data_IF_164225812617
#
_entry.id   IF_164225812617
#
_cell.length_a   1.000
_cell.length_b   1.000
_cell.length_c   1.000
_cell.angle_alpha   90.00
_cell.angle_beta   90.00
_cell.angle_gamma   90.00
#
_symmetry.space_group_name_H-M   'P 1'
#
loop_
_entity.id
_entity.type
_entity.pdbx_description
1 polymer ?
#
# COMPACT_ATOMS: atom_id res chain seq x y z
N UNK A 1 -37.19 -5.74 -48.89
CA UNK A 1 -37.79 -4.68 -49.82
C UNK A 1 -37.23 -3.47 -48.80
N UNK A 2 -36.19 -2.79 -49.43
CA UNK A 2 -35.54 -1.64 -49.05
C UNK A 2 -35.39 -1.13 -47.50
N UNK A 3 -34.29 -1.24 -46.83
CA UNK A 3 -33.28 -0.28 -46.65
C UNK A 3 -33.14 1.40 -46.73
N UNK A 4 -32.25 2.05 -45.86
CA UNK A 4 -31.83 3.26 -45.65
C UNK A 4 -32.12 3.69 -44.24
N UNK A 5 -30.86 4.25 -43.90
CA UNK A 5 -29.94 4.60 -44.17
C UNK A 5 -28.27 4.71 -42.65
N UNK A 6 -27.74 4.47 -43.21
CA UNK A 6 -26.43 4.79 -42.39
C UNK A 6 -25.99 6.10 -42.90
N UNK A 7 -25.77 7.15 -41.08
CA UNK A 7 -24.83 8.53 -41.86
C UNK A 7 -23.74 8.35 -41.01
N UNK A 8 -22.64 8.21 -41.46
CA UNK A 8 -21.05 8.50 -41.07
C UNK A 8 -20.72 9.70 -40.75
N UNK A 9 -19.91 10.20 -40.11
CA UNK A 9 -19.18 11.55 -40.47
C UNK A 9 -17.83 11.39 -39.97
N UNK A 10 -16.83 11.70 -40.70
CA UNK A 10 -15.57 11.45 -40.67
C UNK A 10 -14.31 12.21 -39.96
N UNK A 11 -13.19 11.24 -39.78
CA UNK A 11 -12.00 11.46 -39.24
C UNK A 11 -11.40 12.89 -40.67
N UNK A 12 -10.68 13.50 -39.82
CA UNK A 12 -9.93 14.51 -40.64
C UNK A 12 -8.25 14.92 -39.92
N UNK A 13 -7.58 14.41 -40.41
CA UNK A 13 -5.87 13.51 -40.53
C UNK A 13 -5.20 15.34 -40.77
N UNK A 14 -4.87 15.89 -39.58
CA UNK A 14 -3.57 16.86 -40.42
C UNK A 14 -2.34 16.69 -40.27
N UNK A 15 -1.85 15.95 -41.10
CA UNK A 15 -0.07 16.13 -41.37
C UNK A 15 0.14 17.29 -41.42
N UNK A 16 1.75 17.96 -40.85
CA UNK A 16 2.20 19.37 -41.56
C UNK A 16 3.74 18.40 -41.06
N UNK A 17 4.52 17.89 -42.41
CA UNK A 17 6.08 18.42 -42.64
C UNK A 17 6.18 19.49 -43.19
N UNK A 18 7.21 19.99 -42.28
CA UNK A 18 7.83 21.14 -43.10
C UNK A 18 9.81 21.29 -42.75
N UNK A 19 9.95 20.89 -43.89
CA UNK A 19 11.61 20.91 -44.21
C UNK A 19 12.64 21.35 -43.07
N UNK A 20 13.56 20.38 -43.29
CA UNK A 20 14.79 20.90 -43.14
C UNK A 20 15.67 21.85 -44.19
N UNK A 21 16.41 23.11 -44.02
CA UNK A 21 17.72 23.53 -44.49
C UNK A 21 18.95 23.85 -43.97
N UNK A 22 20.02 23.37 -44.25
CA UNK A 22 21.27 23.95 -43.30
C UNK A 22 21.48 24.80 -44.34
N UNK A 23 22.03 25.82 -43.47
CA UNK A 23 24.08 26.51 -44.26
C UNK A 23 24.33 26.89 -42.29
N UNK A 24 25.62 26.58 -42.31
CA UNK A 24 27.04 27.41 -42.55
C UNK A 24 27.18 28.90 -43.20
N UNK A 25 28.19 29.69 -43.34
CA UNK A 25 29.07 29.61 -42.25
C UNK A 25 30.08 30.64 -41.53
N UNK A 26 31.08 30.71 -41.04
CA UNK A 26 32.24 31.54 -40.45
C UNK A 26 31.89 32.77 -39.66
N UNK A 27 33.25 32.69 -38.55
CA UNK A 27 34.22 33.39 -38.12
C UNK A 27 33.56 34.53 -37.14
N UNK A 28 33.87 34.77 -36.05
CA UNK A 28 35.59 35.37 -35.49
C UNK A 28 35.83 34.70 -34.21
N UNK A 29 37.16 34.70 -34.15
CA UNK A 29 37.59 34.27 -32.53
C UNK A 29 37.83 35.45 -31.68
N UNK A 30 38.03 35.08 -30.56
CA UNK A 30 39.02 35.58 -29.78
C UNK A 30 39.33 34.77 -28.46
N UNK A 31 40.32 34.14 -28.14
CA UNK A 31 40.91 33.07 -27.04
C UNK A 31 41.15 33.05 -25.55
N UNK A 32 41.37 32.35 -25.36
CA UNK A 32 41.48 31.69 -23.64
C UNK A 32 43.15 30.26 -23.77
N UNK A 33 43.44 30.68 -22.65
CA UNK A 33 44.93 29.48 -22.97
C UNK A 33 44.48 28.21 -21.90
N UNK A 34 45.77 27.50 -22.63
CA UNK A 34 44.93 26.00 -21.88
C UNK A 34 46.33 26.02 -20.75
N UNK A 35 45.64 25.68 -19.43
CA UNK A 35 45.86 24.84 -18.50
C UNK A 35 45.32 23.54 -18.38
N UNK A 36 46.87 22.44 -18.73
CA UNK A 36 46.55 20.98 -18.87
C UNK A 36 46.18 20.87 -17.34
N UNK A 37 45.29 20.22 -16.47
CA UNK A 37 45.04 19.27 -15.82
C UNK A 37 44.08 18.03 -16.32
N UNK A 38 44.64 17.25 -16.07
CA UNK A 38 43.75 15.96 -16.00
C UNK A 38 42.32 15.59 -15.17
N UNK A 39 41.39 15.03 -15.91
CA UNK A 39 40.03 14.66 -15.37
C UNK A 39 40.54 13.94 -14.18
N UNK A 40 40.46 13.94 -12.94
CA UNK A 40 40.32 13.08 -11.86
C UNK A 40 38.95 12.45 -11.25
N UNK A 41 38.69 11.34 -11.44
CA UNK A 41 37.70 10.36 -11.33
C UNK A 41 37.25 10.74 -10.31
N UNK A 42 36.21 11.41 -9.75
CA UNK A 42 35.66 12.03 -8.75
C UNK A 42 34.82 10.38 -8.42
N UNK A 43 35.23 9.86 -7.42
CA UNK A 43 34.52 8.64 -7.02
C UNK A 43 33.30 9.09 -6.71
N UNK A 44 31.78 8.77 -6.74
CA UNK A 44 30.78 9.03 -5.82
C UNK A 44 30.68 8.94 -4.71
N UNK A 45 30.49 9.52 -3.82
CA UNK A 45 30.57 9.59 -2.62
C UNK A 45 28.99 8.58 -1.92
N UNK A 46 27.97 8.72 -2.93
CA UNK A 46 26.65 7.87 -2.87
C UNK A 46 26.65 6.72 -1.95
N UNK A 47 28.00 5.90 -2.36
CA UNK A 47 27.83 4.37 -1.35
C UNK A 47 27.58 4.39 0.16
N UNK A 48 28.54 5.57 0.72
CA UNK A 48 28.13 5.14 1.90
C UNK A 48 27.14 5.61 3.18
N UNK A 49 26.85 6.38 2.45
CA UNK A 49 25.20 7.23 2.95
C UNK A 49 24.17 6.12 3.24
N UNK A 50 23.94 5.28 1.84
CA UNK A 50 22.98 4.05 2.00
C UNK A 50 23.39 3.06 3.11
N UNK A 51 24.48 2.69 3.13
CA UNK A 51 24.90 1.56 4.19
C UNK A 51 24.93 1.55 5.58
N UNK A 52 25.21 3.02 5.72
CA UNK A 52 24.96 3.96 7.18
C UNK A 52 23.47 3.80 7.35
N UNK A 53 22.57 4.12 6.58
CA UNK A 53 20.81 4.53 6.90
C UNK A 53 20.65 3.17 7.38
N UNK A 54 21.33 2.11 6.35
CA UNK A 54 20.88 0.48 6.29
C UNK A 54 21.34 -0.23 8.21
N UNK A 55 22.89 0.41 8.53
CA UNK A 55 23.11 0.29 9.45
C UNK A 55 22.49 0.93 10.90
N UNK A 56 21.98 1.60 10.46
CA UNK A 56 21.05 2.72 11.63
C UNK A 56 20.15 1.95 11.93
N UNK A 57 18.98 0.99 10.80
CA UNK A 57 17.99 0.41 10.61
C UNK A 57 18.36 -1.00 11.52
N UNK A 58 19.88 -1.25 11.23
CA UNK A 58 19.55 -2.54 11.77
C UNK A 58 20.60 -2.67 13.37
N UNK A 59 20.33 -1.13 13.82
CA UNK A 59 21.05 -1.00 15.18
C UNK A 59 20.00 -1.36 16.44
N UNK A 60 19.78 -2.05 17.03
CA UNK A 60 18.71 -2.18 18.07
C UNK A 60 18.53 -0.53 19.09
N UNK A 61 16.99 -0.93 18.53
CA UNK A 61 16.92 0.61 19.11
C UNK A 61 17.43 0.85 20.76
N UNK A 62 17.70 2.16 20.83
CA UNK A 62 17.86 2.55 22.06
C UNK A 62 16.72 2.36 23.16
N UNK A 63 17.14 1.40 24.17
CA UNK A 63 16.14 1.25 24.86
C UNK A 63 15.59 2.49 25.77
N UNK A 64 14.44 2.74 24.88
CA UNK A 64 13.62 3.97 25.68
C UNK A 64 13.03 2.56 26.69
N UNK A 65 13.16 3.30 27.85
CA UNK A 65 12.67 2.26 29.27
C UNK A 65 11.02 1.73 29.14
N UNK A 66 10.40 1.73 27.96
CA UNK A 66 9.16 1.28 27.90
C UNK A 66 9.14 0.04 27.77
N UNK A 67 7.53 -0.76 28.38
CA UNK A 67 7.71 -1.57 28.21
C UNK A 67 7.23 -2.75 27.00
N UNK A 68 8.10 -4.03 26.83
CA UNK A 68 7.90 -4.44 25.88
C UNK A 68 6.30 -4.76 25.42
N UNK A 69 5.61 -4.51 24.27
CA UNK A 69 4.17 -4.93 23.80
C UNK A 69 3.86 -6.40 23.15
N UNK A 70 4.93 -6.76 22.96
CA UNK A 70 4.66 -7.62 21.54
C UNK A 70 3.89 -9.60 21.78
N UNK A 71 4.54 -9.71 22.87
CA UNK A 71 3.94 -11.02 23.53
C UNK A 71 2.67 -10.79 24.69
N UNK A 72 2.17 -9.33 24.56
CA UNK A 72 1.10 -9.21 25.35
C UNK A 72 -0.09 -8.12 24.67
N UNK A 73 -0.23 -8.08 23.29
CA UNK A 73 -1.40 -7.55 22.42
C UNK A 73 -2.38 -8.68 22.82
N UNK A 74 -3.56 -8.19 22.82
CA UNK A 74 -4.43 -9.27 22.34
C UNK A 74 -4.89 -9.64 21.24
N UNK A 75 -5.57 -10.61 20.80
CA UNK A 75 -5.91 -10.97 19.41
C UNK A 75 -6.94 -9.99 18.81
N UNK A 76 -6.95 -9.45 17.40
CA UNK A 76 -7.70 -8.50 17.36
C UNK A 76 -9.59 -9.22 17.01
N UNK A 77 -10.35 -8.45 17.37
CA UNK A 77 -11.80 -8.93 17.29
C UNK A 77 -12.03 -9.71 16.50
N UNK A 78 -13.30 -10.37 16.99
CA UNK A 78 -13.56 -11.23 15.51
C UNK A 78 -14.64 -10.59 14.37
N UNK A 79 -14.30 -11.16 13.36
CA UNK A 79 -15.11 -10.39 12.33
C UNK A 79 -16.83 -10.70 12.52
N UNK A 80 -17.57 -9.62 12.34
CA UNK A 80 -19.00 -9.66 12.51
C UNK A 80 -19.29 -9.25 11.08
N UNK A 81 -19.96 -10.10 10.34
CA UNK A 81 -20.37 -9.77 8.93
C UNK A 81 -22.02 -9.72 9.14
N UNK A 82 -22.41 -8.32 8.65
CA UNK A 82 -23.77 -7.63 8.32
C UNK A 82 -24.11 -8.33 6.28
N UNK A 83 -24.05 -9.47 6.40
CA UNK A 83 -24.18 -9.88 4.90
C UNK A 83 -25.76 -10.37 4.53
N UNK A 84 -26.45 -10.30 5.28
CA UNK A 84 -27.82 -10.93 5.25
C UNK A 84 -28.78 -9.56 4.38
N UNK A 85 -29.01 -9.85 3.62
CA UNK A 85 -30.48 -9.16 2.94
C UNK A 85 -30.15 -7.77 2.96
N UNK A 86 -28.61 -7.79 1.94
CA UNK A 86 -28.24 -6.22 1.25
C UNK A 86 -29.08 -5.78 0.57
N UNK A 87 -29.68 -4.77 0.59
CA UNK A 87 -30.31 -4.14 -0.45
C UNK A 87 -29.11 -3.35 -1.68
N UNK A 88 -28.53 -3.63 -2.60
CA UNK A 88 -28.12 -3.04 -3.67
C UNK A 88 -28.29 -1.43 -3.93
N UNK A 89 -29.70 -1.39 -4.17
CA UNK A 89 -30.21 -0.26 -4.80
C UNK A 89 -30.40 0.88 -3.28
N UNK A 90 -30.83 0.50 -2.46
CA UNK A 90 -31.05 1.24 -1.34
C UNK A 90 -29.00 1.93 -0.91
N UNK A 91 -28.14 1.14 -1.00
CA UNK A 91 -27.17 1.78 -0.74
C UNK A 91 -26.85 2.17 -1.30
N UNK A 92 -26.76 1.59 -2.87
CA UNK A 92 -26.22 3.01 -4.08
C UNK A 92 -26.71 4.08 -4.19
N UNK A 93 -28.34 4.39 -3.98
CA UNK A 93 -29.07 5.57 -3.58
C UNK A 93 -28.30 6.34 -2.60
N UNK A 94 -27.86 6.13 -1.03
CA UNK A 94 -27.52 6.68 -0.05
C UNK A 94 -26.36 7.60 -0.71
N UNK A 95 -25.23 5.94 -1.13
CA UNK A 95 -23.55 6.89 -1.30
C UNK A 95 -23.72 7.98 -2.76
N UNK A 96 -24.30 7.72 -3.47
CA UNK A 96 -24.69 8.51 -4.63
C UNK A 96 -25.39 10.19 -4.00
N UNK A 97 -26.38 9.72 -2.61
CA UNK A 97 -26.66 11.21 -2.44
C UNK A 97 -25.97 12.16 -1.45
N UNK A 98 -24.55 11.32 -1.48
CA UNK A 98 -23.56 11.73 -0.22
C UNK A 98 -22.52 12.55 -0.94
N UNK A 99 -22.18 13.53 -0.66
CA UNK A 99 -20.76 14.20 -1.53
C UNK A 99 -19.84 13.60 -1.62
N UNK A 100 -18.82 13.17 -2.98
CA UNK A 100 -17.91 12.57 -2.67
C UNK A 100 -16.64 13.05 -1.85
N UNK A 101 -16.41 12.54 -0.89
CA UNK A 101 -15.24 12.27 0.27
C UNK A 101 -13.59 11.97 -0.70
N UNK A 102 -12.86 12.94 -0.35
CA UNK A 102 -11.74 12.90 -0.51
C UNK A 102 -10.95 11.61 0.37
N UNK A 103 -10.16 10.55 -0.55
CA UNK A 103 -9.37 9.66 0.27
C UNK A 103 -8.37 9.61 -0.86
N UNK A 104 -7.47 9.40 0.24
CA UNK A 104 -6.62 10.00 1.69
C UNK A 104 -6.69 11.27 1.33
N UNK A 105 -6.96 12.20 2.87
CA UNK A 105 -6.89 12.75 3.18
C UNK A 105 -5.21 13.24 3.39
N UNK A 106 -4.48 14.08 2.70
CA UNK A 106 -3.58 14.29 3.21
C UNK A 106 -3.17 15.54 4.54
N UNK A 107 -2.22 15.24 5.05
CA UNK A 107 -1.66 15.73 6.23
C UNK A 107 0.16 16.59 6.26
N UNK A 108 0.51 17.87 5.77
CA UNK A 108 1.92 17.56 5.78
C UNK A 108 2.18 18.40 7.06
N UNK A 109 3.75 17.30 7.77
CA UNK A 109 4.19 18.42 8.84
C UNK A 109 4.90 19.68 7.99
N UNK A 110 4.52 20.84 9.12
CA UNK A 110 5.66 21.90 9.19
C UNK A 110 6.75 21.22 10.03
N UNK A 111 7.94 22.35 10.17
CA UNK A 111 8.84 22.40 11.23
C UNK A 111 8.39 22.56 12.57
N UNK A 112 7.39 23.35 12.89
CA UNK A 112 6.79 23.65 13.83
C UNK A 112 6.00 22.40 14.49
N UNK A 113 4.86 21.94 13.68
CA UNK A 113 4.62 20.53 13.72
C UNK A 113 5.64 19.40 14.58
N UNK A 114 7.11 19.13 13.70
CA UNK A 114 7.87 18.26 14.07
C UNK A 114 8.25 18.53 15.64
N UNK A 115 8.34 20.15 15.85
CA UNK A 115 9.30 20.16 17.26
C UNK A 115 8.58 20.13 17.67
N UNK A 116 6.73 19.82 18.00
CA UNK A 116 6.13 19.22 18.82
C UNK A 116 6.28 17.83 19.32
N UNK A 117 6.17 17.05 18.25
CA UNK A 117 6.34 15.52 18.67
C UNK A 117 5.37 14.66 19.16
N UNK A 118 5.44 14.03 19.83
CA UNK A 118 3.20 13.41 20.20
C UNK A 118 2.50 14.55 20.44
N UNK A 119 3.16 16.03 21.22
CA UNK A 119 2.15 16.94 21.64
C UNK A 119 1.05 16.98 20.47
N UNK A 120 1.40 17.35 19.12
CA UNK A 120 1.04 17.38 18.04
C UNK A 120 -0.13 16.37 17.87
N UNK A 121 -0.17 15.05 17.61
CA UNK A 121 -1.13 14.30 17.92
C UNK A 121 -1.93 14.37 18.78
N UNK A 122 -1.81 14.19 20.23
CA UNK A 122 -2.39 14.67 21.31
C UNK A 122 -3.41 15.50 21.22
N UNK A 123 -3.10 16.37 20.86
CA UNK A 123 -3.93 17.83 21.09
C UNK A 123 -4.85 17.64 19.81
N UNK A 124 -4.53 17.12 18.48
CA UNK A 124 -5.50 16.74 17.46
C UNK A 124 -6.21 15.29 17.83
N UNK A 125 -6.04 14.42 18.73
CA UNK A 125 -7.05 13.17 18.31
C UNK A 125 -8.27 13.27 18.39
N UNK A 126 -9.28 13.95 19.21
CA UNK A 126 -10.38 14.15 18.30
C UNK A 126 -11.22 14.35 16.76
N UNK A 127 -10.10 15.05 16.20
CA UNK A 127 -10.18 16.05 15.19
C UNK A 127 -9.57 14.51 13.98
N UNK A 128 -8.22 14.16 14.32
CA UNK A 128 -7.80 13.17 13.57
C UNK A 128 -8.54 11.86 13.46
N UNK A 129 -9.83 11.63 14.91
CA UNK A 129 -10.74 10.48 14.46
C UNK A 129 -11.95 10.83 13.84
N UNK A 130 -12.29 12.14 13.67
CA UNK A 130 -13.42 12.63 13.00
C UNK A 130 -12.62 12.37 11.30
N UNK A 131 -11.40 12.77 11.06
CA UNK A 131 -10.80 13.01 9.57
C UNK A 131 -11.41 11.27 9.13
N UNK A 132 -10.86 10.25 10.01
CA UNK A 132 -10.37 9.16 9.92
C UNK A 132 -11.74 8.65 9.70
N UNK A 133 -12.96 9.14 10.31
CA UNK A 133 -14.11 8.46 10.07
C UNK A 133 -14.91 8.61 8.65
N UNK A 134 -14.49 10.53 8.54
CA UNK A 134 -15.14 11.08 6.74
C UNK A 134 -14.66 10.16 6.09
N UNK A 135 -13.14 10.44 6.05
CA UNK A 135 -12.78 10.23 4.48
C UNK A 135 -12.02 8.99 4.43
N UNK A 136 -11.69 7.70 5.77
CA UNK A 136 -11.49 6.56 5.61
C UNK A 136 -10.23 6.42 5.62
N UNK A 137 -9.49 6.90 5.48
CA UNK A 137 -7.69 7.16 5.65
C UNK A 137 -7.27 8.83 5.62
N UNK A 138 -5.86 8.70 6.48
CA UNK A 138 -5.34 10.08 6.62
C UNK A 138 -3.76 9.44 6.23
N UNK A 139 -2.89 10.58 5.17
CA UNK A 139 -2.11 10.46 4.92
C UNK A 139 -1.07 11.22 5.96
N UNK A 140 -0.27 10.79 6.40
CA UNK A 140 0.79 11.91 7.49
C UNK A 140 1.83 11.83 6.54
N UNK A 141 2.38 12.99 6.02
CA UNK A 141 3.59 13.26 5.62
C UNK A 141 4.79 13.82 5.89
N UNK A 142 6.04 13.63 6.27
CA UNK A 142 7.02 14.62 6.66
C UNK A 142 7.21 14.23 8.06
N UNK A 143 6.28 13.65 8.74
CA UNK A 143 6.58 13.80 10.49
C UNK A 143 7.93 13.49 10.67
N UNK A 144 8.32 13.70 11.37
CA UNK A 144 10.26 13.23 11.96
C UNK A 144 9.94 12.08 13.01
N UNK A 145 8.75 12.34 13.81
CA UNK A 145 8.75 11.23 14.76
C UNK A 145 7.93 9.85 14.43
N UNK A 146 7.78 9.63 13.40
CA UNK A 146 7.51 8.39 12.78
C UNK A 146 8.61 7.48 11.72
N UNK A 147 9.84 7.63 12.05
CA UNK A 147 11.02 7.59 10.94
C UNK A 147 11.80 6.07 11.55
N UNK A 148 11.23 5.76 12.67
CA UNK A 148 11.41 4.66 13.31
C UNK A 148 10.36 3.90 13.91
N UNK A 149 11.08 2.23 14.55
CA UNK A 149 9.83 1.74 14.92
C UNK A 149 9.25 2.51 16.29
N UNK A 150 10.17 2.92 17.35
CA UNK A 150 9.97 3.32 18.89
C UNK A 150 8.63 4.80 18.47
N UNK A 151 8.98 5.31 17.64
CA UNK A 151 8.49 6.27 17.38
C UNK A 151 7.22 6.62 16.16
N UNK A 152 7.08 5.74 15.42
CA UNK A 152 6.10 5.11 14.80
C UNK A 152 4.67 4.56 15.82
N UNK A 153 5.36 4.21 17.11
CA UNK A 153 4.48 3.53 18.32
C UNK A 153 4.23 4.54 18.93
N UNK A 154 4.71 5.44 19.76
CA UNK A 154 4.43 6.97 19.94
C UNK A 154 3.20 7.09 19.08
N UNK A 155 3.40 7.45 18.17
CA UNK A 155 2.05 8.49 17.19
C UNK A 155 1.30 7.19 17.20
N UNK A 156 1.10 5.54 16.90
CA UNK A 156 -0.18 5.04 17.56
C UNK A 156 -1.10 5.20 18.77
N UNK A 157 -0.09 5.20 19.87
CA UNK A 157 -0.25 5.40 21.04
C UNK A 157 -0.89 6.77 21.48
N UNK A 158 -0.57 7.13 21.01
CA UNK A 158 -1.02 9.31 21.11
C UNK A 158 -2.29 9.17 20.60
N UNK A 159 -2.69 8.20 19.42
CA UNK A 159 -4.32 8.29 18.98
C UNK A 159 -5.34 7.54 20.05
N UNK A 160 -4.89 6.82 21.10
CA UNK A 160 -5.58 6.02 21.55
C UNK A 160 -6.52 5.20 21.27
N UNK A 161 -6.16 4.67 19.67
CA UNK A 161 -6.65 3.49 18.74
C UNK A 161 -6.01 2.15 19.44
N UNK A 162 -6.66 1.37 20.21
CA UNK A 162 -6.77 -0.03 20.77
C UNK A 162 -6.28 -1.04 19.97
N UNK A 163 -4.70 -1.15 19.82
CA UNK A 163 -3.98 -2.19 19.05
C UNK A 163 -4.01 -3.77 19.49
N UNK A 164 -4.03 -4.16 18.26
CA UNK A 164 -3.98 -5.83 18.47
C UNK A 164 -3.13 -6.85 17.76
N UNK A 165 -2.88 -7.92 18.06
CA UNK A 165 -2.09 -8.90 17.50
C UNK A 165 -2.49 -9.03 15.79
N UNK A 166 -1.59 -8.60 15.10
CA UNK A 166 -1.89 -8.66 13.15
C UNK A 166 -2.93 -9.59 13.24
N UNK A 167 -3.72 -9.56 12.73
CA UNK A 167 -4.57 -11.01 12.42
C UNK A 167 -4.16 -12.17 11.35
N UNK A 168 -2.85 -11.58 10.02
CA UNK A 168 -2.00 -12.60 9.55
C UNK A 168 -0.79 -12.73 10.46
N UNK A 169 -0.13 -12.61 11.89
CA UNK A 169 0.81 -13.07 12.77
C UNK A 169 1.24 -14.48 12.57
N UNK A 170 -0.08 -14.97 12.36
CA UNK A 170 0.25 -16.65 12.65
C UNK A 170 0.55 -17.34 11.29
N UNK A 171 0.34 -16.42 9.79
CA UNK A 171 0.44 -16.96 8.35
C UNK A 171 1.97 -16.91 8.10
N UNK A 172 2.92 -16.61 8.82
CA UNK A 172 4.15 -16.83 8.43
C UNK A 172 4.33 -15.82 7.22
N UNK A 173 3.44 -14.80 6.62
CA UNK A 173 4.44 -13.86 5.71
C UNK A 173 4.48 -12.86 6.36
N UNK A 174 4.08 -12.33 7.50
CA UNK A 174 4.99 -11.09 8.36
C UNK A 174 5.92 -11.63 9.43
N UNK A 175 6.74 -10.48 9.45
CA UNK A 175 8.42 -11.08 10.57
C UNK A 175 7.50 -9.99 11.26
N UNK A 176 8.19 -9.80 12.78
CA UNK A 176 8.56 -8.45 13.47
C UNK A 176 9.71 -7.90 13.17
N UNK A 177 9.77 -6.42 12.79
CA UNK A 177 10.60 -5.46 12.39
C UNK A 177 11.14 -4.93 13.75
N UNK A 178 9.78 -4.67 14.75
CA UNK A 178 10.37 -4.92 16.02
C UNK A 178 9.40 -5.12 17.09
N UNK A 179 9.74 -6.63 17.68
CA UNK A 179 8.71 -6.84 18.45
C UNK A 179 8.59 -6.13 19.55
N UNK A 180 9.14 -5.77 20.24
CA UNK A 180 8.92 -4.66 21.65
C UNK A 180 7.95 -3.84 21.48
N UNK A 181 7.92 -3.00 19.83
CA UNK A 181 6.82 -1.90 19.64
C UNK A 181 5.65 -2.74 18.76
N UNK A 182 5.61 -3.86 18.35
CA UNK A 182 4.43 -4.86 18.14
C UNK A 182 4.64 -4.29 16.79
N UNK A 183 6.06 -3.92 15.62
CA UNK A 183 6.17 -3.24 14.43
C UNK A 183 6.24 -4.52 13.53
N UNK A 184 5.03 -4.79 12.72
CA UNK A 184 5.63 -5.67 11.93
C UNK A 184 6.32 -5.38 10.32
N UNK A 185 6.98 -5.87 10.00
CA UNK A 185 6.93 -5.90 8.43
C UNK A 185 6.95 -6.77 7.78
N UNK A 186 5.81 -5.51 6.42
CA UNK A 186 5.45 -6.03 5.61
C UNK A 186 6.43 -7.36 4.55
N UNK A 187 5.09 -7.79 3.78
CA UNK A 187 6.31 -8.90 3.04
C UNK A 187 6.70 -8.34 2.09
N UNK A 188 8.25 -8.71 2.34
CA UNK A 188 9.57 -8.15 2.10
C UNK A 188 10.37 -9.26 1.22
N UNK A 189 9.59 -10.13 0.51
CA UNK A 189 10.80 -10.92 -0.17
C UNK A 189 11.23 -10.20 -1.52
N UNK A 190 12.67 -10.34 -1.63
CA UNK A 190 12.91 -10.26 -2.84
C UNK A 190 12.19 -10.78 -3.94
N UNK A 191 11.89 -12.02 -3.94
CA UNK A 191 11.25 -13.00 -4.99
C UNK A 191 10.05 -12.21 -5.18
N UNK A 192 9.44 -11.81 -4.85
CA UNK A 192 7.82 -11.51 -5.03
C UNK A 192 7.66 -10.00 -5.47
N UNK A 193 9.13 -8.73 -5.80
CA UNK A 193 8.96 -7.60 -5.54
C UNK A 193 8.67 -6.89 -7.27
N UNK A 194 8.58 -8.11 -8.19
CA UNK A 194 7.36 -7.88 -9.16
C UNK A 194 6.03 -8.23 -9.29
N UNK A 195 5.46 -8.79 -8.06
CA UNK A 195 4.38 -9.01 -7.58
C UNK A 195 3.48 -8.20 -7.51
N UNK A 196 2.49 -7.95 -8.15
CA UNK A 196 1.25 -6.69 -7.87
C UNK A 196 0.49 -7.18 -6.92
N UNK A 197 0.26 -6.62 -5.39
CA UNK A 197 -0.96 -6.89 -4.50
C UNK A 197 -2.43 -6.08 -5.08
N UNK A 198 -3.49 -7.43 -5.46
CA UNK A 198 -4.31 -6.69 -5.86
C UNK A 198 -5.26 -6.10 -4.36
N UNK A 199 -6.01 -5.14 -4.73
CA UNK A 199 -7.06 -4.49 -3.83
C UNK A 199 -7.68 -5.58 -2.81
N UNK A 200 -7.73 -5.12 -1.49
CA UNK A 200 -8.78 -6.33 -0.89
C UNK A 200 -8.41 -5.37 0.41
N UNK A 201 -9.56 -5.95 1.68
CA UNK A 201 -9.35 -5.79 3.11
C UNK A 201 -8.47 -6.36 3.76
N UNK A 202 -7.85 -6.11 4.45
CA UNK A 202 -7.03 -6.93 5.75
C UNK A 202 -7.74 -7.47 6.40
N UNK A 203 -7.36 -9.05 6.45
CA UNK A 203 -7.93 -9.83 7.37
C UNK A 203 -9.21 -9.96 7.42
N UNK A 204 -10.40 -10.03 6.60
CA UNK A 204 -11.77 -9.91 7.01
C UNK A 204 -12.28 -11.07 6.80
N UNK A 205 -12.18 -12.27 7.31
CA UNK A 205 -12.66 -13.36 7.27
C UNK A 205 -12.86 -13.80 9.04
N UNK A 206 -11.89 -14.03 9.94
CA UNK A 206 -11.77 -14.66 10.79
C UNK A 206 -11.69 -13.20 12.13
N UNK A 207 -10.94 -12.48 12.23
CA UNK A 207 -9.86 -11.55 13.20
C UNK A 207 -10.04 -10.67 11.96
N UNK A 208 -9.99 -8.94 12.36
CA UNK A 208 -10.11 -7.93 11.42
C UNK A 208 -9.91 -7.00 12.87
N UNK A 209 -8.78 -5.93 12.06
CA UNK A 209 -8.75 -4.86 12.93
C UNK A 209 -9.92 -3.79 12.27
N UNK A 210 -10.43 -2.67 13.15
CA UNK A 210 -10.77 -1.61 12.26
C UNK A 210 -10.31 -0.24 11.93
N UNK A 211 -9.11 -0.46 12.16
CA UNK A 211 -7.75 0.59 12.03
C UNK A 211 -6.89 -0.06 11.83
N UNK A 212 -6.16 0.38 10.45
CA UNK A 212 -4.70 0.23 10.55
C UNK A 212 -3.77 1.13 10.59
N UNK A 213 -2.37 0.95 10.78
CA UNK A 213 -1.18 2.43 10.27
C UNK A 213 -0.51 1.54 9.89
N UNK A 214 -0.15 2.39 8.39
CA UNK A 214 1.44 2.07 7.48
C UNK A 214 2.46 2.85 7.75
N UNK A 215 3.52 2.58 7.62
CA UNK A 215 4.73 3.31 7.62
C UNK A 215 5.38 3.46 6.61
N UNK A 216 6.92 3.96 5.80
CA UNK A 216 7.17 3.86 5.20
C UNK A 216 8.81 4.12 5.40
N UNK A 217 9.53 3.27 6.33
CA UNK A 217 10.84 3.41 6.56
C UNK A 217 12.00 3.40 5.75
N UNK A 218 11.53 2.59 4.85
CA UNK A 218 12.67 2.73 3.39
C UNK A 218 12.08 2.37 2.40
N UNK A 219 11.83 3.74 1.62
CA UNK A 219 11.35 3.79 -0.33
C UNK A 219 12.15 3.17 -0.94
N UNK A 220 10.97 2.36 -1.98
CA UNK A 220 11.36 1.35 -2.60
C UNK A 220 12.94 2.15 -3.75
N UNK A 221 13.98 1.21 -3.70
CA UNK A 221 15.64 2.35 -4.70
C UNK A 221 15.34 2.07 -5.96
N UNK A 222 14.87 1.54 -6.68
CA UNK A 222 14.28 1.87 -8.15
C UNK A 222 13.31 2.22 -8.27
N UNK A 223 12.64 1.73 -8.32
CA UNK A 223 10.91 1.90 -8.93
C UNK A 223 9.80 1.33 -8.31
N UNK A 224 8.76 1.95 -8.46
CA UNK A 224 7.69 1.27 -7.55
C UNK A 224 7.37 1.08 -6.09
N UNK A 225 6.69 -0.13 -5.57
CA UNK A 225 6.12 0.03 -4.21
C UNK A 225 5.49 1.45 -4.06
N UNK A 226 4.69 1.56 -4.38
CA UNK A 226 3.46 2.76 -4.18
C UNK A 226 2.54 1.29 -3.28
N UNK A 227 2.54 2.13 -2.17
CA UNK A 227 0.85 1.25 -1.29
C UNK A 227 -0.66 2.17 -1.65
N UNK A 228 -0.92 1.25 -2.40
CA UNK A 228 -2.10 1.85 -3.07
C UNK A 228 -3.34 1.98 -2.47
N UNK A 229 -4.08 2.40 -2.60
CA UNK A 229 -5.33 2.63 -1.34
C UNK A 229 -6.56 2.67 -2.37
N UNK A 230 -7.62 2.58 -2.10
CA UNK A 230 -8.88 2.90 -2.85
C UNK A 230 -10.11 3.00 -1.78
N UNK A 231 -10.52 3.62 -2.30
CA UNK A 231 -12.28 3.79 -1.57
C UNK A 231 -13.40 2.59 -1.60
N UNK A 232 -13.13 2.03 -0.72
CA UNK A 232 -14.33 0.76 -1.00
C UNK A 232 -15.86 1.43 -1.35
N UNK A 233 -16.31 2.24 -0.57
CA UNK A 233 -17.71 2.76 -0.57
C UNK A 233 -18.03 3.81 -1.71
N UNK A 234 -17.14 4.29 -2.61
CA UNK A 234 -17.21 4.84 -3.68
C UNK A 234 -16.65 3.33 -4.72
N UNK A 235 -15.77 2.46 -4.56
CA UNK A 235 -15.46 0.99 -5.75
C UNK A 235 -17.44 0.85 -5.12
N UNK A 236 -17.99 0.64 -4.58
CA UNK A 236 -19.30 -0.14 -4.40
C UNK A 236 -20.27 0.87 -5.04
N UNK A 237 -19.79 2.41 -4.39
CA UNK A 237 -21.06 3.23 -4.98
C UNK A 237 -21.80 2.91 -6.67
N UNK A 238 -20.25 3.09 -7.45
CA UNK A 238 -19.86 3.23 -8.80
C UNK A 238 -20.02 1.83 -9.33
N UNK A 239 -19.93 0.96 -9.59
CA UNK A 239 -20.06 -0.85 -9.42
C UNK A 239 -21.39 -0.53 -10.32
N UNK A 240 -21.56 -1.15 -11.23
CA UNK A 240 -22.98 -1.34 -12.11
C UNK A 240 -24.21 -2.48 -11.28
N UNK A 241 -25.05 -1.88 -10.45
CA UNK A 241 -25.98 -2.62 -9.82
C UNK A 241 -25.95 -4.04 -10.50
N UNK A 242 -26.40 -4.47 -11.59
CA UNK A 242 -26.42 -5.67 -12.16
C UNK A 242 -25.53 -6.54 -11.83
N UNK A 243 -24.16 -5.99 -11.72
CA UNK A 243 -22.93 -7.02 -11.19
C UNK A 243 -23.34 -7.25 -9.61
N UNK A 244 -23.16 -6.08 -9.05
CA UNK A 244 -23.61 -6.34 -7.64
C UNK A 244 -24.14 -7.15 -7.20
N UNK A 245 -25.49 -7.29 -7.83
CA UNK A 245 -27.01 -8.59 -7.59
C UNK A 245 -26.05 -10.01 -8.03
N UNK A 246 -25.75 -9.72 -8.83
CA UNK A 246 -24.95 -10.63 -9.45
C UNK A 246 -23.92 -11.84 -8.30
N UNK A 247 -23.17 -10.84 -7.74
CA UNK A 247 -22.12 -10.92 -6.66
C UNK A 247 -22.60 -11.68 -5.47
N UNK A 248 -23.73 -11.32 -4.65
CA UNK A 248 -24.58 -11.44 -3.85
C UNK A 248 -25.30 -12.39 -4.27
N UNK A 249 -26.17 -12.66 -5.27
CA UNK A 249 -26.92 -13.70 -5.53
C UNK A 249 -26.09 -15.19 -5.53
N UNK A 250 -24.74 -15.13 -6.04
CA UNK A 250 -23.96 -16.00 -6.35
C UNK A 250 -23.39 -16.01 -5.27
N UNK A 251 -23.57 -15.50 -4.02
CA UNK A 251 -22.73 -15.49 -2.76
C UNK A 251 -21.35 -15.94 -2.78
N UNK A 252 -20.74 -15.40 -3.62
CA UNK A 252 -19.09 -15.35 -4.30
C UNK A 252 -18.42 -15.00 -2.72
N UNK A 253 -17.65 -16.14 -2.57
CA UNK A 253 -16.89 -15.86 -1.31
C UNK A 253 -15.52 -16.17 -2.07
N UNK A 254 -14.46 -15.27 -1.78
CA UNK A 254 -12.96 -15.24 -2.18
C UNK A 254 -12.18 -16.45 -0.94
N UNK A 255 -12.24 -17.28 -0.56
CA UNK A 255 -10.40 -18.12 0.29
C UNK A 255 -9.39 -17.95 0.01
N UNK A 256 -8.41 -17.04 0.08
CA UNK A 256 -6.97 -17.39 -0.10
C UNK A 256 -6.62 -18.50 0.86
N UNK A 257 -6.61 -19.69 0.65
CA UNK A 257 -5.71 -21.17 0.87
C UNK A 257 -4.92 -20.67 0.81
N UNK A 258 -3.66 -20.44 1.39
CA UNK A 258 -2.02 -19.92 1.26
C UNK A 258 -1.60 -21.72 1.10
N UNK A 259 -1.90 -21.93 0.54
CA UNK A 259 -0.94 -23.62 0.90
C UNK A 259 0.31 -23.27 0.53
N UNK A 260 1.29 -23.62 1.50
CA UNK A 260 2.52 -23.65 1.21
C UNK A 260 3.07 -24.81 1.11
N UNK A 261 3.56 -24.56 -0.60
CA UNK A 261 3.30 -25.92 -1.14
C UNK A 261 4.75 -26.06 -1.03
N UNK A 262 5.65 -25.20 -0.26
CA UNK A 262 6.97 -26.22 -0.02
C UNK A 262 7.18 -27.41 0.51
N UNK A 263 6.16 -27.77 1.27
CA UNK A 263 5.75 -29.14 1.55
C UNK A 263 5.66 -30.18 0.17
N UNK A 264 4.91 -29.64 -0.70
CA UNK A 264 4.86 -30.12 -2.27
C UNK A 264 5.96 -30.57 -2.57
N UNK A 265 6.74 -29.36 -2.17
CA UNK A 265 8.57 -29.34 -2.93
C UNK A 265 9.58 -30.53 -2.48
N UNK A 266 9.10 -31.16 -1.42
CA UNK A 266 10.21 -31.88 -0.53
C UNK A 266 9.89 -33.43 -1.04
N UNK A 267 8.05 -33.39 -2.15
CA UNK A 267 8.10 -34.98 -2.30
C UNK A 267 8.49 -35.13 -3.86
N UNK A 268 8.99 -36.80 -3.94
CA UNK A 268 9.73 -36.88 -4.76
C UNK A 268 8.59 -36.48 -6.03
N UNK A 269 9.08 -37.04 -7.61
CA UNK A 269 8.63 -36.67 -8.57
C UNK A 269 7.24 -37.97 -8.81
N UNK A 270 6.68 -37.28 -9.85
CA UNK A 270 5.47 -38.31 -10.43
C UNK A 270 4.07 -38.50 -9.02
N UNK A 271 4.25 -37.76 -7.67
CA UNK A 271 2.87 -38.22 -6.77
C UNK A 271 3.37 -36.61 -6.09
N UNK A 272 3.69 -35.62 -6.86
CA UNK A 272 3.32 -34.24 -6.94
C UNK A 272 1.98 -33.78 -7.22
N UNK A 273 1.46 -34.30 -8.55
CA UNK A 273 0.41 -34.19 -8.98
C UNK A 273 -0.93 -34.73 -8.46
N UNK A 274 -0.71 -36.13 -7.98
CA UNK A 274 -1.88 -36.66 -7.23
C UNK A 274 -2.19 -36.01 -6.30
N UNK A 275 -0.99 -35.70 -5.12
CA UNK A 275 -1.29 -35.04 -4.22
C UNK A 275 -1.71 -33.31 -3.90
N UNK A 276 -1.52 -32.87 -5.28
CA UNK A 276 -1.99 -31.81 -5.68
C UNK A 276 -3.52 -31.48 -5.73
N UNK A 277 -3.87 -32.98 -6.75
CA UNK A 277 -5.03 -33.09 -6.78
C UNK A 277 -5.99 -33.24 -5.92
N UNK A 278 -5.57 -34.26 -4.40
CA UNK A 278 -6.48 -34.89 -3.60
C UNK A 278 -6.62 -33.24 -2.72
N UNK A 279 -5.04 -32.20 -2.69
CA UNK A 279 -5.49 -30.99 -1.86
C UNK A 279 -6.45 -30.36 -2.35
N UNK A 280 -6.42 -30.25 -3.98
CA UNK A 280 -7.52 -29.38 -4.62
C UNK A 280 -8.85 -30.19 -4.03
N UNK A 281 -9.24 -31.08 -4.19
CA UNK A 281 -10.36 -31.67 -3.95
C UNK A 281 -11.05 -31.17 -2.27
N UNK A 282 -10.22 -31.60 -1.48
CA UNK A 282 -10.12 -31.00 0.14
C UNK A 282 -10.62 -29.66 0.51
N UNK A 283 -9.84 -28.93 -0.35
CA UNK A 283 -10.51 -27.38 -0.57
C UNK A 283 -11.79 -27.06 -1.13
N UNK A 284 -11.86 -27.62 -2.12
CA UNK A 284 -13.32 -27.78 -2.84
C UNK A 284 -14.73 -28.08 -2.38
N UNK A 285 -14.33 -29.31 -1.43
CA UNK A 285 -15.28 -30.06 -0.45
C UNK A 285 -15.29 -28.91 0.73
N UNK A 286 -14.75 -28.46 0.74
CA UNK A 286 -14.59 -27.26 2.58
C UNK A 286 -15.06 -26.01 2.57
N UNK A 287 -14.88 -25.43 1.07
CA UNK A 287 -15.61 -24.09 0.91
C UNK A 287 -16.89 -24.07 0.37
#
# INVERSE_FOLDING_TARGET
RAERDQVAHPVRSAMRSLAVVAALPAALAFGFSPSLTSPQRTASRSGVQSVQAIANLLQPPATSGRDDIGDVLPDCPNTIWNENDIDVDEWQAKYRAEDDVTCPIEIVASAEDNAEGTAYFERRREEFSEILAKHGTIWFRGFDLMKDPDGFRDFWETLQLDPCLDPIHSSGLRKFLSKRDAVYEEVNKQTLSKHYIGLHNEATHKKTATTGAFVCFKPATVSGGEFMIADGEKIFRDMPADILRTLLDREVRISVSNLDLDVLGAAPGDSKEQLMEKVRGLVTEKV
#
